data_IF_279514975213
#
_entry.id   IF_279514975213
#
_cell.length_a   1.000
_cell.length_b   1.000
_cell.length_c   1.000
_cell.angle_alpha   90.00
_cell.angle_beta   90.00
_cell.angle_gamma   90.00
#
_symmetry.space_group_name_H-M   'P 1'
#
loop_
_entity.id
_entity.type
_entity.pdbx_description
1 polymer ?
#
# COMPACT_ATOMS: atom_id res chain seq x y z
N UNK A 1 41.50 15.46 28.13
CA UNK A 1 40.65 16.95 27.53
C UNK A 1 40.23 16.59 26.10
N UNK A 2 39.08 16.39 25.47
CA UNK A 2 38.81 15.90 24.05
C UNK A 2 38.86 17.50 23.79
N UNK A 3 39.25 17.40 22.22
CA UNK A 3 39.12 18.57 21.32
C UNK A 3 37.46 18.89 21.12
N UNK A 4 36.92 20.00 20.88
CA UNK A 4 35.71 20.37 20.55
C UNK A 4 35.36 19.90 19.02
N UNK A 5 34.18 19.20 18.98
CA UNK A 5 34.14 18.79 17.00
C UNK A 5 33.66 19.19 16.53
N UNK A 6 34.56 20.52 16.14
CA UNK A 6 34.22 21.44 14.93
C UNK A 6 33.76 20.87 13.09
N UNK A 7 32.90 20.07 13.12
CA UNK A 7 32.39 20.15 11.76
C UNK A 7 31.02 19.49 11.30
N UNK A 8 30.32 19.29 11.93
CA UNK A 8 28.65 19.09 11.23
C UNK A 8 28.35 20.02 9.77
N UNK A 9 28.85 20.94 10.01
CA UNK A 9 28.45 22.16 8.94
C UNK A 9 29.01 21.80 7.03
N UNK A 10 30.30 21.32 7.48
CA UNK A 10 30.78 21.16 6.10
C UNK A 10 30.54 20.15 5.16
N UNK A 11 30.49 18.67 5.66
CA UNK A 11 29.83 17.39 5.62
C UNK A 11 28.23 17.57 4.92
N UNK A 12 27.75 17.85 6.18
CA UNK A 12 26.69 18.10 5.95
C UNK A 12 26.25 18.91 4.48
N UNK A 13 26.48 19.66 4.47
CA UNK A 13 26.52 21.18 3.21
C UNK A 13 26.85 20.21 1.50
N UNK A 14 27.82 19.39 1.89
CA UNK A 14 28.18 18.79 1.15
C UNK A 14 27.72 17.56 0.36
N UNK A 15 27.00 17.26 1.08
CA UNK A 15 25.83 16.05 1.33
C UNK A 15 24.32 16.32 0.55
N UNK A 16 24.25 17.22 1.16
CA UNK A 16 22.71 17.60 0.55
C UNK A 16 22.99 19.12 -0.99
N UNK A 17 24.25 19.03 -1.05
CA UNK A 17 24.56 19.59 -2.27
C UNK A 17 24.46 18.54 -3.53
N UNK A 18 24.77 17.36 -3.19
CA UNK A 18 24.84 16.09 -3.66
C UNK A 18 23.61 15.73 -4.09
N UNK A 19 22.55 15.70 -3.39
CA UNK A 19 21.47 15.50 -3.46
C UNK A 19 20.17 16.46 -4.15
N UNK A 20 20.46 17.98 -3.83
CA UNK A 20 19.51 18.40 -4.24
C UNK A 20 18.85 18.11 -5.51
N UNK A 21 19.83 18.08 -6.46
CA UNK A 21 18.98 17.71 -8.06
C UNK A 21 18.39 16.94 -8.18
N UNK A 22 18.89 15.37 -7.42
CA UNK A 22 17.91 14.10 -7.22
C UNK A 22 16.82 14.53 -6.81
N UNK A 23 16.80 15.17 -5.35
CA UNK A 23 15.98 14.96 -4.82
C UNK A 23 14.62 16.14 -5.35
N UNK A 24 14.73 17.11 -5.73
CA UNK A 24 14.17 18.13 -6.11
C UNK A 24 13.16 17.45 -7.81
N UNK A 25 14.08 16.84 -8.60
CA UNK A 25 13.03 16.08 -9.63
C UNK A 25 12.62 15.02 -9.48
N UNK A 26 12.72 14.23 -8.25
CA UNK A 26 12.03 12.95 -7.54
C UNK A 26 11.08 13.70 -7.30
N UNK A 27 10.79 14.56 -6.39
CA UNK A 27 9.86 15.28 -5.52
C UNK A 27 8.52 16.00 -6.56
N UNK A 28 9.17 16.38 -7.70
CA UNK A 28 8.74 17.15 -8.94
C UNK A 28 7.57 15.93 -9.38
N UNK A 29 8.62 14.75 -10.14
CA UNK A 29 8.02 13.77 -10.55
C UNK A 29 7.07 12.71 -9.61
N UNK A 30 6.98 13.01 -8.23
CA UNK A 30 6.30 12.16 -7.40
C UNK A 30 4.59 13.30 -7.08
N UNK A 31 5.14 14.34 -7.09
CA UNK A 31 3.86 15.27 -6.77
C UNK A 31 3.27 15.96 -8.14
N UNK A 32 3.90 15.67 -8.94
CA UNK A 32 3.79 16.36 -10.34
C UNK A 32 3.18 18.24 -10.76
N UNK A 33 4.36 18.67 -9.39
CA UNK A 33 4.00 20.20 -9.28
C UNK A 33 5.42 20.56 -8.60
N UNK A 34 6.10 21.49 -9.95
CA UNK A 34 7.94 21.42 -9.46
C UNK A 34 7.89 22.52 -7.91
N UNK A 35 6.86 23.30 -7.76
CA UNK A 35 7.32 24.11 -6.80
C UNK A 35 6.67 23.56 -5.37
N UNK A 36 5.67 22.56 -5.32
CA UNK A 36 5.30 21.25 -4.48
C UNK A 36 6.01 20.58 -4.05
N UNK A 37 6.76 20.03 -4.81
CA UNK A 37 8.01 18.97 -4.71
C UNK A 37 9.31 19.84 -3.91
N UNK A 38 9.67 21.56 -4.65
CA UNK A 38 10.69 22.00 -4.20
C UNK A 38 10.36 22.58 -2.38
N UNK A 39 9.29 22.79 -2.15
CA UNK A 39 8.84 23.25 -0.99
C UNK A 39 8.78 21.83 0.17
N UNK A 40 8.75 20.54 -0.44
CA UNK A 40 8.54 19.04 0.25
C UNK A 40 10.14 19.00 0.44
N UNK A 41 10.83 19.03 -0.66
CA UNK A 41 12.46 18.83 -0.03
C UNK A 41 13.03 19.57 0.38
N UNK A 42 12.67 21.40 0.83
CA UNK A 42 12.96 22.02 1.62
C UNK A 42 12.69 21.68 2.99
N UNK A 43 11.28 21.04 3.06
CA UNK A 43 11.18 20.51 4.43
C UNK A 43 11.74 19.17 4.86
N UNK A 44 12.15 18.35 3.82
CA UNK A 44 13.14 17.15 4.14
C UNK A 44 14.60 17.15 4.89
N UNK A 45 14.69 18.59 4.19
CA UNK A 45 16.36 18.61 4.37
C UNK A 45 16.13 19.39 5.60
N UNK A 46 15.31 20.51 6.38
CA UNK A 46 15.14 21.10 7.68
C UNK A 46 14.79 19.58 8.66
N UNK A 47 14.11 18.33 8.14
CA UNK A 47 14.04 17.35 9.03
C UNK A 47 15.20 16.74 9.22
N UNK A 48 15.97 16.49 7.82
CA UNK A 48 17.76 15.68 7.61
C UNK A 48 18.41 16.30 8.50
N UNK A 49 18.81 17.65 8.98
CA UNK A 49 19.57 18.32 9.59
C UNK A 49 19.84 18.30 11.39
N UNK A 50 18.36 17.77 11.71
CA UNK A 50 18.18 17.22 12.79
C UNK A 50 18.53 16.04 13.12
N UNK A 51 18.38 15.24 12.10
CA UNK A 51 18.84 13.99 12.36
C UNK A 51 19.96 13.83 11.75
N UNK A 52 20.92 14.63 11.45
CA UNK A 52 22.34 13.99 10.43
C UNK A 52 23.93 14.29 11.88
N UNK A 53 23.34 14.86 13.04
CA UNK A 53 23.99 14.59 14.30
C UNK A 53 23.87 13.54 14.80
N UNK A 54 22.90 12.64 14.78
CA UNK A 54 22.68 11.61 15.39
C UNK A 54 23.00 10.45 14.76
N UNK A 55 23.21 10.35 13.26
CA UNK A 55 23.67 9.36 12.28
C UNK A 55 24.87 9.35 11.98
N UNK A 56 25.36 7.91 11.48
CA UNK A 56 26.58 8.10 10.83
C UNK A 56 26.86 8.81 9.65
N UNK A 57 27.73 8.71 8.83
CA UNK A 57 27.48 9.54 7.75
C UNK A 57 27.15 8.56 6.47
N UNK A 58 27.34 6.94 6.50
CA UNK A 58 27.27 5.97 5.97
C UNK A 58 25.21 6.24 5.52
N UNK A 59 24.84 5.95 6.84
CA UNK A 59 23.34 5.71 7.14
C UNK A 59 22.42 7.42 6.29
N UNK A 60 23.13 8.27 6.15
CA UNK A 60 22.61 9.55 5.51
C UNK A 60 21.94 9.57 4.10
N UNK A 61 22.20 9.25 3.05
CA UNK A 61 21.64 8.56 1.99
C UNK A 61 20.17 8.26 2.26
N UNK A 62 20.03 6.48 2.82
CA UNK A 62 19.08 5.96 3.37
C UNK A 62 18.02 7.14 4.07
N UNK A 63 18.34 7.72 5.00
CA UNK A 63 17.54 8.48 5.80
C UNK A 63 16.82 9.70 5.42
N UNK A 64 17.88 9.99 4.53
CA UNK A 64 17.51 11.27 3.84
C UNK A 64 16.02 11.32 2.75
N UNK A 65 16.69 9.69 1.67
CA UNK A 65 15.12 9.49 1.17
C UNK A 65 13.88 9.14 1.93
N UNK A 66 14.04 8.47 3.26
CA UNK A 66 13.20 8.26 3.66
C UNK A 66 12.17 9.12 4.06
N UNK A 67 13.33 10.53 4.64
CA UNK A 67 12.46 11.46 4.78
C UNK A 67 11.75 12.04 4.08
N UNK A 68 12.39 12.31 2.72
CA UNK A 68 11.85 12.96 1.44
C UNK A 68 10.00 12.01 1.30
N UNK A 69 10.58 10.99 1.59
CA UNK A 69 9.26 9.94 0.84
C UNK A 69 8.27 10.08 2.07
N UNK A 70 8.40 10.53 3.29
CA UNK A 70 7.64 10.70 4.15
C UNK A 70 6.58 11.97 4.49
N UNK A 71 7.69 12.69 3.43
CA UNK A 71 6.71 14.38 3.90
C UNK A 71 5.51 14.05 3.09
N UNK A 72 4.25 14.78 3.85
CA UNK A 72 2.85 14.95 3.40
C UNK A 72 2.58 15.41 1.91
N UNK A 73 3.29 16.16 1.44
CA UNK A 73 3.23 16.41 -0.27
C UNK A 73 3.10 15.22 -1.61
N UNK A 74 4.45 14.30 -0.95
CA UNK A 74 4.48 13.37 -1.93
C UNK A 74 3.55 12.25 -1.79
N UNK A 75 3.10 12.07 -0.47
CA UNK A 75 1.85 10.60 0.12
C UNK A 75 1.17 11.07 -1.11
N UNK A 76 0.04 12.30 -0.69
CA UNK A 76 -1.30 12.73 -1.29
C UNK A 76 -0.86 11.90 -3.02
N UNK A 77 -2.11 11.76 -3.03
CA UNK A 77 -2.48 11.02 -4.59
C UNK A 77 -3.11 12.43 -5.46
N UNK A 78 -1.92 13.25 -6.12
CA UNK A 78 -1.95 14.09 -6.99
C UNK A 78 -1.86 13.31 -8.24
N UNK A 79 -3.05 13.54 -9.16
CA UNK A 79 -2.76 13.23 -10.63
C UNK A 79 -1.46 14.32 -11.13
N UNK A 80 -0.53 13.40 -11.68
CA UNK A 80 0.78 14.47 -12.08
C UNK A 80 0.41 14.66 -13.39
N UNK A 81 -0.10 16.20 -13.03
CA UNK A 81 -0.16 17.51 -14.20
C UNK A 81 1.03 17.43 -15.69
N UNK A 82 2.22 16.69 -14.81
CA UNK A 82 2.73 17.81 -15.75
C UNK A 82 3.71 15.95 -16.34
N UNK A 83 3.26 15.70 -17.58
CA UNK A 83 4.20 14.35 -18.28
C UNK A 83 5.56 15.01 -18.99
N UNK A 84 6.27 13.81 -18.32
CA UNK A 84 8.46 14.08 -19.38
C UNK A 84 7.75 14.09 -20.53
N UNK A 85 6.90 13.69 -21.24
CA UNK A 85 6.85 13.04 -22.57
C UNK A 85 5.58 12.64 -22.41
N UNK A 86 4.31 12.99 -23.49
CA UNK A 86 3.08 12.22 -24.19
C UNK A 86 2.72 10.72 -23.55
N UNK A 87 4.52 10.01 -23.93
CA UNK A 87 4.49 8.70 -23.61
C UNK A 87 4.77 8.36 -22.80
N UNK A 88 5.11 8.95 -21.63
CA UNK A 88 5.37 8.42 -20.89
C UNK A 88 4.23 8.86 -19.58
N UNK A 89 3.96 6.88 -18.58
CA UNK A 89 2.86 6.61 -17.98
C UNK A 89 3.49 6.85 -16.72
N UNK A 90 3.90 7.49 -15.87
CA UNK A 90 4.61 8.26 -14.84
C UNK A 90 3.29 8.47 -13.93
N UNK A 91 2.82 9.40 -14.95
CA UNK A 91 1.53 9.80 -14.55
C UNK A 91 0.13 8.48 -14.06
N UNK A 92 0.29 7.77 -14.57
CA UNK A 92 -0.90 6.46 -13.83
C UNK A 92 -0.62 5.69 -13.38
N UNK A 93 0.95 5.41 -12.91
CA UNK A 93 1.07 5.22 -11.85
C UNK A 93 0.66 5.10 -10.39
N UNK A 94 0.53 4.34 -9.60
CA UNK A 94 -0.06 4.99 -7.71
C UNK A 94 1.44 5.19 -6.95
N UNK A 95 1.28 5.91 -6.33
CA UNK A 95 1.81 6.43 -5.45
C UNK A 95 3.16 5.82 -4.84
N UNK A 96 2.93 4.70 -4.73
CA UNK A 96 4.21 4.02 -4.12
C UNK A 96 4.62 2.81 -5.27
N UNK A 97 4.51 2.56 -6.45
CA UNK A 97 5.28 1.73 -7.50
C UNK A 97 6.19 2.90 -7.86
N UNK A 98 5.49 4.37 -8.09
CA UNK A 98 5.87 5.30 -9.02
C UNK A 98 7.51 6.23 -7.38
N UNK A 99 7.17 5.67 -6.57
CA UNK A 99 8.08 6.21 -5.63
C UNK A 99 9.46 4.90 -5.73
N UNK A 100 8.86 3.58 -5.82
CA UNK A 100 9.93 2.53 -6.10
C UNK A 100 10.68 3.05 -7.21
N UNK A 101 9.83 3.72 -8.41
CA UNK A 101 10.61 3.41 -9.82
C UNK A 101 11.55 4.91 -9.63
N UNK A 102 10.85 5.98 -9.30
CA UNK A 102 12.12 6.92 -8.46
C UNK A 102 13.29 6.70 -7.84
N UNK A 103 12.87 6.23 -6.76
CA UNK A 103 14.31 5.73 -6.17
C UNK A 103 15.79 5.11 -6.62
N UNK A 104 14.94 4.11 -7.92
CA UNK A 104 16.04 3.65 -8.63
C UNK A 104 16.34 4.37 -9.50
N UNK A 105 15.60 5.10 -10.68
CA UNK A 105 15.76 6.60 -11.61
C UNK A 105 16.52 7.73 -11.27
N UNK A 106 16.16 8.27 -10.07
CA UNK A 106 16.35 9.70 -9.73
C UNK A 106 17.69 9.25 -8.68
N UNK A 107 16.98 8.67 -7.22
CA UNK A 107 18.05 8.53 -6.55
C UNK A 107 19.36 7.77 -6.47
N UNK A 108 19.20 6.72 -8.02
CA UNK A 108 20.40 5.92 -7.97
C UNK A 108 20.68 4.99 -7.12
N UNK A 109 19.73 4.71 -6.09
CA UNK A 109 19.95 3.47 -5.20
C UNK A 109 19.70 1.82 -5.41
N UNK A 110 19.85 1.18 -4.88
CA UNK A 110 20.13 -0.35 -5.23
C UNK A 110 18.99 -0.58 -4.56
N UNK A 111 18.38 -1.91 -4.90
CA UNK A 111 16.96 -2.63 -4.39
C UNK A 111 16.98 -2.53 -2.64
N UNK A 112 17.90 -2.79 -1.76
CA UNK A 112 18.40 -2.97 -0.58
C UNK A 112 18.04 -1.51 0.63
N UNK A 113 18.92 -0.38 -0.28
CA UNK A 113 18.40 1.28 0.05
C UNK A 113 16.86 1.44 -0.40
N UNK A 114 16.77 1.32 -1.37
CA UNK A 114 15.72 1.82 -1.90
C UNK A 114 14.50 0.81 -1.59
N UNK A 115 14.44 -0.11 -0.72
CA UNK A 115 13.40 -1.19 -0.06
C UNK A 115 13.43 -0.18 1.11
N UNK A 116 14.49 -0.31 1.65
CA UNK A 116 14.76 0.56 2.98
C UNK A 116 14.52 1.60 3.37
N UNK A 117 14.46 2.38 2.17
CA UNK A 117 13.79 4.08 2.32
C UNK A 117 12.33 3.80 2.13
N UNK A 118 11.72 2.92 1.75
CA UNK A 118 10.31 2.77 1.45
C UNK A 118 9.78 2.38 2.87
N UNK A 119 10.66 1.83 3.82
CA UNK A 119 10.28 1.25 4.98
C UNK A 119 9.43 -0.23 4.43
N UNK A 120 9.94 -0.78 3.10
CA UNK A 120 8.81 -2.99 2.89
C UNK A 120 10.27 -3.32 2.97
N UNK A 121 9.89 -4.52 2.57
CA UNK A 121 10.80 -5.52 2.36
C UNK A 121 11.16 -5.53 0.78
N UNK A 122 12.25 -6.17 1.01
CA UNK A 122 12.92 -5.80 -0.91
C UNK A 122 12.26 -6.97 -1.87
N UNK A 123 11.07 -8.05 -1.62
CA UNK A 123 10.46 -8.48 -2.13
C UNK A 123 9.12 -7.96 -2.32
N UNK A 124 8.15 -6.49 -1.41
CA UNK A 124 7.68 -6.02 -1.84
C UNK A 124 8.13 -4.39 -2.79
N UNK A 125 9.25 -4.37 -2.71
CA UNK A 125 9.85 -3.12 -3.24
C UNK A 125 10.18 -3.80 -5.05
N UNK A 126 10.89 -5.67 -5.32
CA UNK A 126 10.80 -5.52 -6.63
C UNK A 126 9.40 -5.48 -7.15
N UNK A 127 8.19 -6.54 -6.94
CA UNK A 127 7.19 -6.17 -7.01
C UNK A 127 6.48 -4.92 -7.63
N UNK A 128 6.84 -3.88 -6.84
CA UNK A 128 6.04 -2.90 -7.10
C UNK A 128 7.18 -2.11 -8.36
N UNK A 129 8.57 -2.69 -8.18
CA UNK A 129 9.21 -2.23 -9.22
C UNK A 129 8.47 -2.80 -10.75
N UNK A 130 8.14 -4.26 -10.73
CA UNK A 130 7.63 -5.02 -11.61
C UNK A 130 6.32 -4.13 -12.10
N UNK A 131 4.97 -3.53 -11.36
CA UNK A 131 4.28 -3.12 -11.51
C UNK A 131 4.64 -1.92 -12.27
N UNK A 132 5.24 -0.96 -11.83
CA UNK A 132 5.98 0.26 -12.48
C UNK A 132 6.56 0.45 -13.79
N UNK A 133 7.42 -1.22 -14.55
CA UNK A 133 7.85 -0.90 -15.66
C UNK A 133 6.93 -0.79 -16.81
N UNK A 134 7.43 -0.44 -17.74
CA UNK A 134 7.22 -0.04 -18.66
C UNK A 134 6.76 -1.35 -19.52
N UNK A 135 5.58 -1.56 -20.07
CA UNK A 135 5.06 -2.69 -20.96
C UNK A 135 4.53 -2.96 -22.05
N UNK A 136 4.93 -3.25 -23.29
CA UNK A 136 4.59 -3.47 -24.31
C UNK A 136 2.58 -3.55 -24.62
N UNK A 137 2.34 -3.71 -25.74
CA UNK A 137 0.66 -3.90 -25.92
C UNK A 137 0.59 -5.34 -25.43
N UNK A 138 1.44 -6.13 -25.86
CA UNK A 138 1.82 -7.49 -25.55
C UNK A 138 1.79 -8.24 -24.15
N UNK A 139 1.94 -6.83 -23.01
CA UNK A 139 1.98 -7.07 -21.74
C UNK A 139 3.43 -7.46 -21.28
N UNK A 140 4.59 -7.80 -22.34
CA UNK A 140 5.89 -8.16 -21.84
C UNK A 140 6.74 -6.83 -21.67
N UNK A 141 7.45 -6.83 -21.12
CA UNK A 141 8.23 -5.55 -20.24
C UNK A 141 9.06 -4.99 -21.65
N UNK A 142 8.95 -3.66 -21.60
CA UNK A 142 9.75 -2.81 -22.64
C UNK A 142 10.70 -2.15 -22.35
N UNK A 143 12.24 -2.87 -23.08
CA UNK A 143 13.63 -2.75 -22.31
C UNK A 143 13.65 -1.00 -23.12
N UNK A 144 13.49 -0.71 -24.25
CA UNK A 144 13.61 0.55 -24.86
C UNK A 144 12.58 1.65 -24.34
N UNK A 145 11.76 1.58 -24.06
CA UNK A 145 10.78 2.63 -23.07
C UNK A 145 11.37 2.70 -21.75
N UNK A 146 11.86 1.58 -21.06
CA UNK A 146 12.57 1.64 -19.88
C UNK A 146 14.09 2.25 -19.99
N UNK A 147 14.92 2.23 -21.05
CA UNK A 147 16.22 3.14 -21.21
C UNK A 147 15.23 4.65 -21.70
N UNK A 148 14.72 4.79 -22.43
CA UNK A 148 13.92 6.29 -22.95
C UNK A 148 13.83 7.16 -21.20
N UNK A 149 13.04 6.56 -20.69
CA UNK A 149 12.31 6.81 -19.39
C UNK A 149 14.00 7.44 -18.97
N UNK A 150 14.30 6.24 -17.83
CA UNK A 150 16.22 6.38 -17.66
C UNK A 150 16.66 7.66 -17.83
N UNK A 151 16.67 8.07 -19.34
CA UNK A 151 17.44 8.85 -20.09
C UNK A 151 16.97 10.74 -20.23
N UNK A 152 15.59 10.54 -19.43
CA UNK A 152 14.77 11.46 -19.79
C UNK A 152 14.58 12.44 -18.16
N UNK A 153 14.59 11.77 -17.02
CA UNK A 153 14.94 11.40 -16.09
C UNK A 153 16.34 12.38 -15.19
N UNK A 154 17.19 11.27 -15.87
CA UNK A 154 18.66 12.06 -16.32
C UNK A 154 18.87 12.98 -17.03
N UNK A 155 18.02 13.36 -18.14
CA UNK A 155 18.55 14.77 -18.47
C UNK A 155 17.62 15.70 -17.71
N UNK A 156 16.58 15.69 -17.13
CA UNK A 156 15.94 16.19 -16.11
C UNK A 156 17.35 16.73 -14.65
N UNK A 157 17.27 15.55 -14.58
CA UNK A 157 18.31 15.94 -13.32
C UNK A 157 19.32 16.75 -13.96
N UNK A 158 20.12 16.70 -15.27
CA UNK A 158 21.03 17.72 -15.65
C UNK A 158 21.01 19.15 -15.36
N UNK A 159 19.49 18.91 -16.28
CA UNK A 159 18.93 20.51 -17.10
C UNK A 159 18.09 21.10 -16.01
N UNK A 160 18.34 20.69 -14.60
CA UNK A 160 17.41 21.66 -13.94
C UNK A 160 17.51 22.93 -14.06
N UNK A 161 16.41 23.61 -14.47
CA UNK A 161 16.44 25.43 -14.38
C UNK A 161 17.59 26.44 -13.39
N UNK A 162 18.49 26.60 -13.55
CA UNK A 162 19.54 27.87 -12.94
C UNK A 162 18.79 28.57 -11.80
N UNK A 163 18.09 28.85 -11.95
CA UNK A 163 16.96 29.98 -11.24
C UNK A 163 16.23 29.10 -10.05
N UNK A 164 15.69 28.04 -10.53
CA UNK A 164 15.32 26.90 -9.54
C UNK A 164 16.25 26.43 -8.69
N UNK A 165 17.30 26.06 -9.28
CA UNK A 165 18.57 25.92 -8.56
C UNK A 165 19.36 26.44 -7.53
N UNK A 166 18.97 27.84 -7.93
CA UNK A 166 19.63 29.24 -6.90
C UNK A 166 18.53 29.27 -5.72
N UNK A 167 17.23 28.92 -6.07
CA UNK A 167 16.50 29.64 -5.18
C UNK A 167 16.68 27.70 -4.20
N UNK A 168 16.90 26.56 -4.38
CA UNK A 168 17.33 25.61 -3.56
C UNK A 168 18.74 25.74 -2.73
N UNK A 169 19.47 26.23 -3.15
CA UNK A 169 20.37 26.74 -2.79
C UNK A 169 20.81 27.75 -1.74
N UNK A 170 19.94 29.06 -1.82
CA UNK A 170 19.84 29.73 -0.99
C UNK A 170 19.07 28.86 0.31
N UNK A 171 17.55 28.37 0.33
CA UNK A 171 17.32 27.57 1.32
C UNK A 171 17.90 26.58 1.99
N UNK A 172 19.24 25.71 1.36
CA UNK A 172 19.75 25.04 2.07
C UNK A 172 21.12 25.96 2.83
N UNK A 173 21.07 26.83 2.25
CA UNK A 173 22.37 27.98 3.24
C UNK A 173 21.59 28.56 4.19
N UNK A 174 20.25 28.72 4.22
CA UNK A 174 19.38 29.76 5.44
C UNK A 174 19.37 28.67 6.43
N UNK A 175 19.45 27.48 5.92
CA UNK A 175 18.78 26.40 6.87
C UNK A 175 20.65 26.02 7.48
N UNK A 176 21.58 25.55 7.06
CA UNK A 176 22.96 25.47 7.56
C UNK A 176 23.04 26.85 8.48
N UNK A 177 22.89 27.65 8.09
CA UNK A 177 23.05 29.54 9.00
C UNK A 177 22.04 28.85 10.21
N UNK A 178 21.27 28.16 10.39
CA UNK A 178 19.59 27.93 11.44
C UNK A 178 18.77 29.30 11.40
N UNK A 179 18.96 29.84 10.12
CA UNK A 179 17.50 30.78 10.27
C UNK A 179 16.37 29.67 9.85
N UNK A 180 15.53 30.60 10.45
CA UNK A 180 14.53 29.67 10.47
C UNK A 180 14.02 29.76 8.91
N UNK A 181 14.10 29.34 7.66
CA UNK A 181 13.57 29.03 6.51
C UNK A 181 12.06 29.11 6.63
N UNK A 182 10.99 30.07 7.29
CA UNK A 182 10.08 30.60 7.12
C UNK A 182 9.10 28.93 5.74
N UNK A 183 8.25 28.36 6.60
CA UNK A 183 7.75 27.83 5.68
C UNK A 183 6.73 28.40 4.40
N UNK A 184 7.62 28.50 4.02
CA UNK A 184 7.01 28.97 2.73
C UNK A 184 5.43 28.43 2.28
N UNK A 185 4.65 29.55 2.13
CA UNK A 185 3.39 28.88 2.86
C UNK A 185 3.23 27.52 2.65
N UNK A 186 2.98 26.36 3.16
CA UNK A 186 2.58 25.41 3.45
C UNK A 186 1.07 25.72 2.92
N UNK A 187 1.32 25.36 1.44
CA UNK A 187 0.19 25.07 0.46
C UNK A 187 -0.85 24.20 1.16
N UNK A 188 -1.63 25.02 1.77
CA UNK A 188 -2.72 23.98 1.98
C UNK A 188 -3.35 24.27 0.21
N UNK A 189 -2.81 22.46 0.35
CA UNK A 189 -2.91 22.09 -1.33
C UNK A 189 -3.89 23.12 -2.58
N UNK A 190 -3.44 23.70 -2.65
CA UNK A 190 -4.17 24.65 -3.72
C UNK A 190 -5.44 23.41 -4.16
N UNK A 191 -6.39 23.72 -3.98
CA UNK A 191 -7.59 22.51 -4.11
C UNK A 191 -7.35 22.17 -5.93
N UNK A 192 -6.63 20.79 -6.11
CA UNK A 192 -6.23 20.54 -7.08
C UNK A 192 -7.52 20.74 -7.83
N UNK A 193 -7.19 20.95 -9.47
CA UNK A 193 -8.06 21.73 -10.17
C UNK A 193 -9.42 21.49 -10.18
N UNK A 194 -9.69 22.44 -9.43
CA UNK A 194 -11.22 22.97 -8.64
C UNK A 194 -12.15 21.96 -10.11
N UNK A 195 -12.70 20.96 -9.88
CA UNK A 195 -13.88 20.26 -10.70
C UNK A 195 -14.85 20.93 -10.89
N UNK A 196 -14.96 21.81 -12.05
CA UNK A 196 -15.82 22.79 -12.41
C UNK A 196 -17.24 22.90 -12.02
N UNK A 197 -17.24 23.40 -10.63
CA UNK A 197 -18.58 23.57 -9.68
C UNK A 197 -19.90 23.37 -11.03
N UNK A 198 -19.93 23.92 -11.85
CA UNK A 198 -20.76 23.54 -12.80
C UNK A 198 -20.89 22.08 -13.24
N UNK A 199 -20.27 21.20 -12.83
CA UNK A 199 -19.75 19.79 -13.15
C UNK A 199 -21.21 19.29 -11.96
N UNK A 200 -20.93 19.68 -10.90
CA UNK A 200 -21.55 19.45 -10.16
C UNK A 200 -23.27 19.35 -9.98
N UNK A 201 -23.76 20.77 -10.46
CA UNK A 201 -25.10 20.86 -10.98
C UNK A 201 -25.48 19.33 -12.11
N UNK A 202 -24.74 19.52 -13.02
CA UNK A 202 -24.83 18.71 -14.13
C UNK A 202 -24.96 16.96 -13.90
N UNK A 203 -23.66 16.63 -12.37
CA UNK A 203 -24.08 15.58 -12.12
C UNK A 203 -24.98 15.08 -11.28
N UNK A 204 -25.84 16.18 -10.58
CA UNK A 204 -26.90 16.38 -10.03
C UNK A 204 -28.20 16.13 -11.02
N UNK A 205 -28.14 16.98 -11.89
CA UNK A 205 -29.24 16.81 -12.35
C UNK A 205 -29.12 14.97 -13.59
N UNK A 206 -27.77 15.17 -13.58
CA UNK A 206 -27.84 13.15 -14.09
C UNK A 206 -28.36 12.37 -13.39
N UNK A 207 -28.02 12.00 -12.32
CA UNK A 207 -28.38 11.45 -10.96
C UNK A 207 -29.59 11.46 -10.71
N UNK A 208 -30.84 12.65 -10.81
CA UNK A 208 -31.83 12.76 -10.57
C UNK A 208 -32.54 12.29 -11.96
N UNK A 209 -32.07 12.37 -13.01
CA UNK A 209 -32.73 12.33 -14.34
C UNK A 209 -32.61 10.66 -14.49
N UNK A 210 -31.20 10.27 -13.87
CA UNK A 210 -31.40 8.22 -13.72
C UNK A 210 -32.31 7.85 -12.59
N UNK A 211 -32.14 8.72 -11.11
CA UNK A 211 -33.57 8.52 -10.55
C UNK A 211 -35.19 8.83 -11.03
N UNK A 212 -35.19 9.67 -11.55
CA UNK A 212 -36.98 9.80 -12.44
C UNK A 212 -37.27 8.67 -13.27
N UNK A 213 -35.97 7.95 -14.08
CA UNK A 213 -36.52 7.26 -15.26
C UNK A 213 -36.78 5.74 -14.51
N UNK A 214 -35.76 5.69 -13.31
CA UNK A 214 -35.72 4.64 -12.40
C UNK A 214 -37.07 4.34 -11.92
N UNK A 215 -37.35 5.66 -11.30
CA UNK A 215 -39.07 5.89 -10.50
C UNK A 215 -40.37 6.07 -11.64
N UNK A 216 -39.83 6.21 -13.18
CA UNK A 216 -40.94 6.10 -14.10
C UNK A 216 -40.90 4.58 -14.79
N UNK A 217 -40.24 3.80 -14.36
CA UNK A 217 -40.51 2.15 -14.64
C UNK A 217 -40.86 1.71 -13.05
N UNK A 218 -41.65 2.00 -12.51
CA UNK A 218 -42.31 1.58 -11.62
C UNK A 218 -44.02 2.46 -11.84
N UNK A 219 -43.86 3.62 -12.33
CA UNK A 219 -45.21 4.24 -12.31
C UNK A 219 -45.68 3.35 -13.45
N UNK A 220 -44.90 2.95 -14.74
CA UNK A 220 -45.59 2.27 -15.69
C UNK A 220 -46.76 1.33 -15.87
N UNK A 221 -47.96 1.26 -15.70
CA UNK A 221 -49.34 0.51 -15.05
C UNK A 221 -48.65 -0.93 -15.99
N UNK A 222 -48.20 -2.32 -15.69
CA UNK A 222 -48.28 -3.15 -16.76
C UNK A 222 -49.33 -3.07 -17.29
N UNK A 223 -48.92 -3.08 -18.92
CA UNK A 223 -49.47 -3.27 -20.48
C UNK A 223 -50.52 -4.16 -19.93
N UNK A 224 -52.24 -4.31 -20.29
CA UNK A 224 -52.67 -5.61 -20.38
C UNK A 224 -52.08 -6.35 -21.52
N UNK A 225 -51.02 -7.30 -21.25
CA UNK A 225 -51.05 -8.11 -22.44
C UNK A 225 -52.31 -8.76 -22.96
N UNK A 226 -52.15 -8.41 -24.39
CA UNK A 226 -53.24 -8.35 -25.23
C UNK A 226 -53.67 -10.46 -24.53
N UNK A 227 -55.08 -10.70 -24.40
CA UNK A 227 -55.55 -11.62 -24.06
C UNK A 227 -55.25 -12.99 -25.36
N UNK A 228 -54.34 -13.67 -25.57
CA UNK A 228 -53.66 -14.34 -26.66
C UNK A 228 -52.39 -15.39 -26.16
N UNK A 229 -52.30 -15.99 -25.18
CA UNK A 229 -51.02 -16.96 -24.93
C UNK A 229 -50.87 -16.88 -23.64
N UNK A 230 -51.40 -18.19 -23.17
CA UNK A 230 -50.60 -18.57 -22.07
C UNK A 230 -49.21 -17.84 -21.42
N UNK A 231 -49.64 -17.37 -20.08
CA UNK A 231 -48.03 -17.14 -19.19
C UNK A 231 -48.05 -18.02 -18.54
N UNK A 232 -47.17 -19.27 -18.86
CA UNK A 232 -46.92 -20.33 -17.83
C UNK A 232 -45.44 -19.84 -17.99
N UNK A 233 -44.73 -19.49 -16.96
CA UNK A 233 -43.07 -19.16 -16.78
C UNK A 233 -42.56 -20.18 -17.97
N UNK A 234 -41.86 -19.89 -18.97
CA UNK A 234 -41.09 -20.79 -19.96
C UNK A 234 -39.67 -20.66 -19.30
N UNK A 235 -39.46 -21.73 -18.41
CA UNK A 235 -38.09 -21.92 -17.78
C UNK A 235 -37.02 -22.89 -18.90
N UNK A 236 -36.33 -22.04 -19.47
CA UNK A 236 -35.68 -22.45 -20.54
C UNK A 236 -34.27 -23.36 -20.06
N UNK A 237 -33.93 -24.53 -19.59
CA UNK A 237 -32.46 -24.72 -19.25
C UNK A 237 -31.68 -24.73 -20.03
N UNK A 238 -30.81 -23.70 -19.93
CA UNK A 238 -29.36 -23.43 -20.96
C UNK A 238 -29.09 -24.76 -20.65
N UNK A 239 -28.29 -25.50 -21.83
CA UNK A 239 -27.43 -26.28 -21.31
C UNK A 239 -26.02 -26.20 -20.76
N UNK A 240 -26.01 -26.66 -19.69
CA UNK A 240 -24.79 -26.53 -19.12
C UNK A 240 -23.18 -26.88 -19.83
N UNK A 241 -22.72 -25.81 -19.77
CA UNK A 241 -21.63 -25.73 -20.77
C UNK A 241 -20.93 -25.26 -19.55
N UNK A 242 -19.68 -26.58 -19.51
CA UNK A 242 -18.58 -26.87 -18.31
C UNK A 242 -17.76 -25.34 -18.54
N UNK A 243 -17.09 -24.73 -17.77
CA UNK A 243 -16.17 -23.62 -17.87
C UNK A 243 -14.69 -24.38 -18.58
N UNK A 244 -14.82 -23.77 -19.39
CA UNK A 244 -13.53 -23.73 -20.52
C UNK A 244 -11.95 -24.31 -19.82
N UNK A 245 -11.95 -23.78 -18.92
CA UNK A 245 -10.65 -24.63 -18.02
C UNK A 245 -11.36 -24.34 -16.35
N UNK A 246 -10.96 -26.20 -15.90
CA UNK A 246 -11.32 -25.29 -14.54
C UNK A 246 -9.62 -26.33 -13.85
N UNK A 247 -9.42 -25.64 -12.46
CA UNK A 247 -8.31 -26.16 -12.22
C UNK A 247 -8.92 -27.69 -11.93
N UNK A 248 -7.87 -28.47 -11.87
CA UNK A 248 -7.82 -30.09 -11.22
C UNK A 248 -8.11 -29.77 -9.81
N UNK A 249 -9.46 -30.71 -9.25
CA UNK A 249 -9.74 -30.32 -7.74
C UNK A 249 -9.06 -30.77 -6.98
N UNK A 250 -7.67 -31.27 -7.06
CA UNK A 250 -6.90 -31.21 -6.04
C UNK A 250 -5.90 -29.98 -6.28
N UNK A 251 -6.04 -29.56 -7.19
CA UNK A 251 -4.86 -28.12 -7.61
C UNK A 251 -6.12 -26.93 -6.76
N UNK A 252 -7.40 -27.04 -7.19
CA UNK A 252 -8.17 -26.12 -6.46
C UNK A 252 -7.97 -26.40 -5.26
N UNK A 253 -8.04 -27.14 -4.23
CA UNK A 253 -8.17 -27.45 -3.29
C UNK A 253 -6.65 -26.85 -2.71
N UNK A 254 -5.36 -26.62 -3.04
CA UNK A 254 -4.14 -26.50 -3.03
C UNK A 254 -4.01 -24.89 -3.23
N UNK A 255 -5.08 -24.20 -4.09
CA UNK A 255 -4.98 -22.93 -4.33
C UNK A 255 -5.91 -22.07 -3.45
N UNK A 256 -6.71 -22.73 -2.76
CA UNK A 256 -8.09 -22.04 -1.85
C UNK A 256 -7.25 -21.68 -0.71
N UNK A 257 -7.95 -20.18 -0.60
CA UNK A 257 -7.68 -18.86 0.17
C UNK A 257 -7.17 -19.92 1.35
N UNK A 258 -8.46 -20.58 2.10
CA UNK A 258 -8.74 -21.09 3.37
C UNK A 258 -7.65 -22.41 3.52
N UNK A 259 -6.96 -23.02 2.71
CA UNK A 259 -6.18 -24.47 2.63
C UNK A 259 -5.48 -24.81 3.74
N UNK A 260 -4.99 -23.86 4.42
CA UNK A 260 -4.20 -23.77 6.21
C UNK A 260 -5.27 -24.59 7.06
N UNK A 261 -6.37 -23.90 6.69
CA UNK A 261 -7.70 -24.27 8.03
C UNK A 261 -8.26 -25.68 7.37
N UNK A 262 -8.64 -25.67 6.10
CA UNK A 262 -8.83 -27.48 5.66
C UNK A 262 -7.90 -28.34 5.89
N UNK A 263 -7.26 -27.69 5.78
CA UNK A 263 -5.77 -29.08 6.12
C UNK A 263 -5.19 -29.04 7.38
N UNK A 264 -6.25 -28.40 8.25
CA UNK A 264 -5.66 -28.83 9.92
C UNK A 264 -6.32 -30.05 10.23
N UNK A 265 -6.63 -30.97 10.66
CA UNK A 265 -7.18 -32.19 10.90
C UNK A 265 -7.71 -32.53 12.74
N UNK A 266 -7.11 -30.68 13.22
CA UNK A 266 -7.50 -30.40 14.60
C UNK A 266 -8.58 -29.80 14.36
N UNK A 267 -8.40 -29.12 13.84
CA UNK A 267 -9.30 -27.93 13.30
C UNK A 267 -10.71 -28.81 12.89
N UNK A 268 -10.68 -29.58 11.88
CA UNK A 268 -12.03 -30.53 11.21
C UNK A 268 -12.04 -31.25 12.43
N UNK A 269 -11.79 -31.58 13.65
CA UNK A 269 -12.24 -32.08 14.84
C UNK A 269 -13.29 -31.66 15.19
N UNK A 270 -12.40 -30.57 15.50
CA UNK A 270 -13.28 -28.87 16.22
C UNK A 270 -14.88 -28.67 15.51
N UNK A 271 -14.68 -28.41 14.36
CA UNK A 271 -15.75 -28.41 13.30
C UNK A 271 -17.24 -28.79 13.15
N UNK A 272 -17.06 -30.42 14.13
CA UNK A 272 -18.02 -31.01 14.40
C UNK A 272 -18.91 -30.52 15.69
N UNK A 273 -18.29 -29.69 16.52
CA UNK A 273 -18.62 -29.14 17.79
C UNK A 273 -18.89 -27.54 17.31
N UNK A 274 -18.94 -26.87 16.40
CA UNK A 274 -18.54 -25.74 15.97
C UNK A 274 -20.16 -24.73 16.50
N UNK A 275 -21.14 -25.71 16.26
CA UNK A 275 -22.28 -25.52 17.00
C UNK A 275 -22.58 -24.97 18.74
N UNK A 276 -21.87 -25.93 18.92
CA UNK A 276 -21.92 -25.79 20.24
C UNK A 276 -21.00 -24.92 21.11
N UNK A 277 -19.67 -24.43 20.39
CA UNK A 277 -18.60 -23.25 21.06
C UNK A 277 -19.28 -21.82 20.58
N UNK A 278 -20.06 -22.41 19.59
CA UNK A 278 -20.73 -20.84 18.92
C UNK A 278 -21.40 -20.36 20.28
N UNK A 279 -22.70 -21.49 20.78
CA UNK A 279 -23.51 -21.26 21.39
C UNK A 279 -22.33 -20.62 22.84
N UNK A 280 -21.69 -21.72 23.54
CA UNK A 280 -21.06 -21.42 24.66
C UNK A 280 -20.16 -19.99 24.83
N UNK A 281 -19.15 -19.79 23.67
CA UNK A 281 -18.42 -18.30 23.40
C UNK A 281 -20.14 -17.09 23.26
N UNK A 282 -21.34 -17.38 22.97
CA UNK A 282 -22.39 -16.38 23.27
C UNK A 282 -22.60 -16.38 24.53
N UNK A 283 -22.87 -17.05 25.04
CA UNK A 283 -22.95 -17.51 26.75
C UNK A 283 -22.22 -16.72 27.86
N UNK A 284 -20.99 -16.79 27.01
CA UNK A 284 -19.62 -16.05 27.83
C UNK A 284 -19.62 -14.52 28.07
N UNK A 285 -20.18 -14.20 26.42
CA UNK A 285 -20.32 -12.79 26.05
C UNK A 285 -21.19 -12.33 26.63
N UNK A 286 -22.71 -12.60 26.48
CA UNK A 286 -23.49 -12.73 27.53
C UNK A 286 -23.30 -12.72 29.09
N UNK A 287 -22.24 -13.09 29.48
CA UNK A 287 -21.88 -13.25 31.01
C UNK A 287 -22.64 -14.03 31.93
N UNK A 288 -22.89 -14.99 31.24
CA UNK A 288 -24.06 -15.87 32.25
C UNK A 288 -22.91 -16.53 33.55
N UNK A 289 -23.65 -15.93 34.39
CA UNK A 289 -23.70 -16.64 36.04
C UNK A 289 -23.83 -18.45 35.65
N UNK A 290 -22.31 -19.51 36.17
CA UNK A 290 -22.82 -20.54 36.13
C UNK A 290 -24.08 -20.76 36.83
N UNK A 291 -25.02 -22.05 36.67
CA UNK A 291 -26.24 -22.37 37.32
C UNK A 291 -25.24 -23.19 38.59
N UNK A 292 -26.26 -22.83 39.74
CA UNK A 292 -25.71 -23.60 41.24
C UNK A 292 -25.86 -25.27 41.10
N UNK A 293 -25.07 -26.14 41.61
CA UNK A 293 -24.62 -27.33 41.37
C UNK A 293 -25.67 -27.70 41.73
N UNK A 294 -26.26 -28.84 40.97
CA UNK A 294 -27.45 -29.74 41.06
C UNK A 294 -27.40 -30.42 42.05
N UNK A 295 -28.47 -30.98 43.46
CA UNK A 295 -27.93 -31.79 44.20
C UNK A 295 -27.44 -33.09 43.40
N UNK A 296 -26.22 -33.58 44.20
CA UNK A 296 -26.05 -35.05 43.88
C UNK A 296 -26.47 -36.00 44.73
N UNK A 297 -27.56 -36.76 43.58
CA UNK A 297 -28.09 -37.80 44.29
C UNK A 297 -26.86 -39.04 44.70
N UNK A 298 -27.40 -39.72 45.52
CA UNK A 298 -26.36 -40.44 46.44
C UNK A 298 -26.92 -41.71 45.63
N UNK A 299 -26.42 -41.92 44.01
CA UNK A 299 -26.29 -43.42 43.66
C UNK A 299 -26.04 -43.80 42.58
N UNK A 300 -24.80 -42.62 41.49
CA UNK A 300 -24.40 -42.86 39.86
C UNK A 300 -22.90 -43.16 40.72
N UNK A 301 -22.56 -44.84 40.50
CA UNK A 301 -21.32 -44.85 40.75
C UNK A 301 -20.06 -44.46 39.29
N UNK A 302 -19.40 -43.50 40.24
CA UNK A 302 -18.35 -42.84 39.65
C UNK A 302 -17.34 -44.32 38.99
N UNK A 303 -17.35 -44.24 37.56
CA UNK A 303 -16.50 -45.24 37.10
C UNK A 303 -14.99 -44.28 37.42
N UNK A 304 -13.83 -44.85 37.93
CA UNK A 304 -12.72 -44.19 38.45
C UNK A 304 -11.63 -43.81 37.20
N UNK A 305 -11.32 -42.46 37.49
CA UNK A 305 -10.35 -42.07 36.92
C UNK A 305 -9.29 -42.85 36.91
N UNK A 306 -8.75 -43.85 35.58
CA UNK A 306 -7.88 -44.32 35.62
C UNK A 306 -6.67 -43.11 35.68
N UNK A 307 -5.96 -42.51 36.48
CA UNK A 307 -4.89 -41.67 36.18
C UNK A 307 -3.61 -42.25 36.04
N UNK A 308 -3.03 -42.11 34.44
CA UNK A 308 -2.32 -42.63 33.74
C UNK A 308 -1.05 -41.17 34.73
N UNK A 309 -0.18 -41.92 35.27
CA UNK A 309 0.47 -40.88 35.81
C UNK A 309 2.07 -41.56 35.44
N UNK A 310 3.17 -41.14 35.16
CA UNK A 310 4.08 -41.45 34.33
C UNK A 310 5.13 -42.56 35.15
N UNK A 311 5.83 -43.24 34.64
CA UNK A 311 6.72 -44.54 34.37
C UNK A 311 7.86 -43.87 33.08
N UNK A 312 8.68 -43.37 34.11
CA UNK A 312 10.65 -43.45 33.40
C UNK A 312 10.99 -43.98 33.94
N UNK A 313 11.97 -45.12 33.59
CA UNK A 313 12.63 -45.80 33.58
C UNK A 313 12.77 -47.23 33.11
N UNK A 314 13.53 -47.10 32.21
CA UNK A 314 13.88 -48.86 32.03
C UNK A 314 15.98 -48.33 31.37
N UNK A 315 16.20 -48.45 31.75
CA UNK A 315 17.57 -48.31 32.02
C UNK A 315 18.11 -49.92 31.37
N UNK A 316 18.38 -50.66 30.45
CA UNK A 316 19.28 -51.46 30.51
C UNK A 316 20.66 -51.88 30.13
N UNK A 317 21.35 -51.65 31.13
CA UNK A 317 22.73 -51.88 30.74
C UNK A 317 23.58 -52.63 29.79
N UNK A 318 24.51 -52.56 29.32
CA UNK A 318 25.40 -53.62 29.12
C UNK A 318 25.80 -55.23 29.18
N UNK A 319 26.50 -55.74 28.66
CA UNK A 319 27.72 -56.91 28.64
C UNK A 319 27.38 -57.92 28.96
N UNK A 320 28.18 -58.94 28.92
CA UNK A 320 29.36 -58.97 28.06
C UNK A 320 29.54 -59.73 26.47
#
# INVERSE_FOLDING_TARGET
MNPPSVSPPAALSAFLRGVERRGAVLAELQTGDAEAGDAALVAAMTGFRAEAEALPMSAWPQRFWARLLAEPGLRRRTPVALALDPTDRLAELGAGPRAALLLRLAAGLDDGEAAAALGVTPASYRLALQRALPRQADGRADPEAWQRLREQIHRRIKTLPPPRLLRLGRAREALLRGEAVAPGPVADAAPGPRRPRWLLPLLWALLALCALALAATFVRPPRPADAGGDAAVRLQRLPEEPPAAGYAAESALLTHRDFDLLADPAGEAGSADLAFFSWLAAQHAAGAVAPPPLPVEPGAATPATAAAGPDGGAETLDAP
#
